data_IF_833501171660
#
_entry.id   IF_833501171660
#
_cell.length_a   1.000
_cell.length_b   1.000
_cell.length_c   1.000
_cell.angle_alpha   90.00
_cell.angle_beta   90.00
_cell.angle_gamma   90.00
#
_symmetry.space_group_name_H-M   'P 1'
#
loop_
_entity.id
_entity.type
_entity.pdbx_description
1 polymer ?
#
# COMPACT_ATOMS: atom_id res chain seq x y z
N UNK A 1 -26.56 -32.55 15.89
CA UNK A 1 -26.44 -33.40 14.70
C UNK A 1 -24.46 -33.27 14.97
N UNK A 2 -24.11 -34.35 15.45
CA UNK A 2 -23.05 -34.95 15.59
C UNK A 2 -22.10 -34.64 14.40
N UNK A 3 -21.26 -33.55 14.33
CA UNK A 3 -19.62 -33.61 13.43
C UNK A 3 -18.85 -35.05 13.84
N UNK A 4 -18.68 -36.06 13.30
CA UNK A 4 -17.82 -37.09 13.43
C UNK A 4 -16.47 -36.03 13.32
N UNK A 5 -15.75 -36.37 14.06
CA UNK A 5 -14.22 -35.71 13.75
C UNK A 5 -13.80 -37.20 12.93
N UNK A 6 -13.54 -36.52 11.59
CA UNK A 6 -12.52 -37.59 10.63
C UNK A 6 -11.23 -37.54 11.61
N UNK A 7 -10.53 -38.32 12.31
CA UNK A 7 -9.50 -38.45 12.80
C UNK A 7 -8.29 -38.48 11.58
N UNK A 8 -7.33 -37.37 11.22
CA UNK A 8 -6.79 -37.63 10.21
C UNK A 8 -5.37 -38.40 10.90
N UNK A 9 -4.81 -38.97 10.26
CA UNK A 9 -3.39 -39.45 11.00
C UNK A 9 -2.43 -38.26 11.20
N UNK A 10 -1.72 -38.56 12.44
CA UNK A 10 -0.97 -37.63 13.20
C UNK A 10 0.03 -37.33 12.45
N UNK A 11 0.66 -36.06 11.93
CA UNK A 11 1.37 -35.72 11.03
C UNK A 11 3.14 -36.09 11.85
N UNK A 12 3.64 -36.11 10.63
CA UNK A 12 5.11 -36.94 10.68
C UNK A 12 6.01 -35.86 9.51
N UNK A 13 5.61 -34.89 9.07
CA UNK A 13 6.82 -33.89 8.78
C UNK A 13 5.71 -32.11 9.11
N UNK A 14 6.96 -31.21 9.13
CA UNK A 14 6.55 -29.90 9.11
C UNK A 14 5.33 -29.59 8.43
N UNK A 15 6.07 -30.40 6.63
CA UNK A 15 5.04 -30.08 5.49
C UNK A 15 3.46 -30.54 5.95
N UNK A 16 3.81 -31.75 6.27
CA UNK A 16 2.52 -32.52 6.27
C UNK A 16 1.36 -31.61 7.70
N UNK A 17 2.27 -31.10 8.88
CA UNK A 17 1.51 -30.40 9.28
C UNK A 17 0.74 -29.02 9.27
N UNK A 18 1.81 -28.38 8.48
CA UNK A 18 1.31 -26.87 7.93
C UNK A 18 0.25 -27.44 6.72
N UNK A 19 0.46 -28.16 6.13
CA UNK A 19 -0.93 -28.50 5.30
C UNK A 19 -1.95 -29.08 5.70
N UNK A 20 -2.23 -29.94 6.69
CA UNK A 20 -3.19 -30.27 7.74
C UNK A 20 -3.83 -28.89 8.30
N UNK A 21 -2.78 -28.30 8.45
CA UNK A 21 -3.43 -26.63 9.30
C UNK A 21 -3.72 -26.06 7.95
N UNK A 22 -3.25 -25.54 7.39
CA UNK A 22 -3.70 -24.66 6.12
C UNK A 22 -5.25 -25.15 6.04
N UNK A 23 -5.80 -26.76 5.67
CA UNK A 23 -7.01 -27.19 5.35
C UNK A 23 -8.06 -26.53 6.62
N UNK A 24 -7.32 -27.07 8.26
CA UNK A 24 -8.25 -26.74 9.11
C UNK A 24 -8.74 -24.77 9.03
N UNK A 25 -7.61 -24.48 8.59
CA UNK A 25 -8.06 -22.64 8.57
C UNK A 25 -8.86 -22.62 7.11
N UNK A 26 -8.90 -23.45 6.38
CA UNK A 26 -9.82 -23.26 5.11
C UNK A 26 -11.20 -22.26 5.21
N UNK A 27 -11.64 -20.83 4.42
CA UNK A 27 -12.11 -19.99 4.84
C UNK A 27 -12.00 -19.26 5.78
N UNK A 28 -10.98 -19.33 6.75
CA UNK A 28 -10.69 -17.79 7.65
C UNK A 28 -10.15 -16.79 6.78
N UNK A 29 -9.93 -15.46 7.25
CA UNK A 29 -8.91 -14.44 6.36
C UNK A 29 -7.55 -14.89 6.26
N UNK A 30 -7.07 -14.65 4.86
CA UNK A 30 -5.97 -15.16 4.31
C UNK A 30 -4.88 -14.12 5.29
N UNK A 31 -4.87 -13.29 5.84
CA UNK A 31 -3.42 -12.91 6.57
C UNK A 31 -3.85 -13.87 7.98
N UNK A 32 -4.65 -14.51 8.66
CA UNK A 32 -4.87 -14.80 10.07
C UNK A 32 -4.06 -16.10 9.16
N UNK A 33 -4.75 -16.86 8.36
CA UNK A 33 -3.91 -18.07 7.52
C UNK A 33 -2.21 -17.98 7.85
N UNK A 34 -2.05 -17.10 6.96
CA UNK A 34 -0.05 -16.41 7.18
C UNK A 34 0.25 -16.42 8.31
N UNK A 35 -0.32 -15.87 9.25
CA UNK A 35 0.35 -15.56 10.45
C UNK A 35 0.13 -16.73 11.05
N UNK A 36 -0.73 -17.88 11.14
CA UNK A 36 -0.64 -19.25 11.77
C UNK A 36 0.06 -19.82 11.08
N UNK A 37 0.61 -20.04 9.83
CA UNK A 37 1.55 -20.86 9.16
C UNK A 37 2.75 -20.64 9.19
N UNK A 38 2.83 -19.22 9.79
CA UNK A 38 4.47 -18.80 9.89
C UNK A 38 4.78 -18.79 11.64
N UNK A 39 3.95 -18.83 12.24
CA UNK A 39 4.47 -19.07 13.71
C UNK A 39 4.23 -21.07 13.85
N UNK A 40 3.90 -21.39 13.33
CA UNK A 40 3.57 -22.91 13.80
C UNK A 40 4.73 -23.30 12.43
N UNK A 41 5.56 -23.17 11.87
CA UNK A 41 6.93 -23.30 11.36
C UNK A 41 7.45 -23.06 12.04
N UNK A 42 7.95 -21.59 12.47
CA UNK A 42 9.11 -21.39 13.11
C UNK A 42 9.23 -22.26 14.34
N UNK A 43 7.93 -22.51 15.16
CA UNK A 43 8.14 -23.01 16.57
C UNK A 43 8.08 -24.46 16.08
N UNK A 44 7.84 -24.86 15.19
CA UNK A 44 8.48 -26.86 14.93
C UNK A 44 10.01 -26.28 14.37
N UNK A 45 10.36 -25.83 13.41
CA UNK A 45 11.92 -25.65 13.48
C UNK A 45 12.19 -25.26 14.55
N UNK A 46 12.33 -24.88 15.63
CA UNK A 46 12.83 -24.54 16.68
C UNK A 46 12.96 -25.52 17.84
N UNK A 47 12.07 -26.06 17.49
CA UNK A 47 12.14 -28.00 18.79
C UNK A 47 13.01 -28.78 17.78
N UNK A 48 12.62 -28.66 16.70
CA UNK A 48 13.71 -29.81 16.06
C UNK A 48 14.70 -29.52 15.98
N UNK A 49 15.35 -28.32 16.12
CA UNK A 49 16.81 -28.04 16.05
C UNK A 49 16.78 -28.54 17.43
N UNK A 50 16.35 -28.36 18.39
CA UNK A 50 16.41 -28.29 20.09
C UNK A 50 16.78 -29.55 20.08
N UNK A 51 16.01 -31.16 19.51
CA UNK A 51 16.13 -32.26 19.41
C UNK A 51 16.68 -32.54 18.07
N UNK A 52 18.12 -32.47 18.37
CA UNK A 52 18.91 -32.85 17.48
C UNK A 52 19.25 -34.61 17.42
N UNK A 53 18.69 -35.44 18.14
CA UNK A 53 19.43 -36.83 18.16
C UNK A 53 17.56 -37.67 17.93
N UNK A 54 16.87 -37.01 17.46
CA UNK A 54 15.82 -37.68 17.23
C UNK A 54 15.23 -37.48 15.92
N UNK A 55 14.33 -38.22 15.22
CA UNK A 55 13.70 -38.41 14.02
C UNK A 55 12.42 -37.06 13.94
N UNK A 56 12.53 -36.24 12.57
CA UNK A 56 11.55 -35.54 12.88
C UNK A 56 10.03 -36.08 12.95
N UNK A 57 9.92 -36.85 12.48
CA UNK A 57 8.55 -37.87 12.57
C UNK A 57 8.26 -38.01 13.76
N UNK A 58 9.31 -38.70 15.05
CA UNK A 58 9.41 -38.55 16.31
C UNK A 58 8.71 -36.69 17.28
N UNK A 59 9.84 -35.96 16.84
CA UNK A 59 9.51 -34.79 17.32
C UNK A 59 7.73 -34.19 17.07
N UNK A 60 7.63 -34.58 15.10
CA UNK A 60 6.80 -33.58 15.18
C UNK A 60 5.42 -34.36 15.64
N UNK A 61 5.52 -35.76 16.04
CA UNK A 61 3.92 -36.36 16.64
C UNK A 61 4.01 -36.26 18.13
N UNK A 62 5.16 -35.97 18.86
CA UNK A 62 5.21 -35.12 19.88
C UNK A 62 5.03 -33.89 20.47
N UNK A 63 5.50 -33.36 19.31
CA UNK A 63 5.31 -31.52 19.40
C UNK A 63 3.29 -31.54 18.97
N UNK A 64 2.51 -32.35 18.61
CA UNK A 64 1.45 -32.58 17.97
C UNK A 64 0.50 -32.88 19.13
N UNK A 65 0.86 -33.50 20.48
CA UNK A 65 0.78 -34.17 21.83
C UNK A 65 1.10 -32.95 22.34
N UNK A 66 1.76 -31.59 22.21
CA UNK A 66 2.18 -30.32 23.45
C UNK A 66 1.54 -29.55 23.27
N UNK A 67 1.65 -29.00 21.62
CA UNK A 67 1.18 -27.95 20.97
C UNK A 67 -0.05 -27.95 20.66
N UNK A 68 -0.14 -29.28 20.08
CA UNK A 68 -2.07 -29.34 19.80
C UNK A 68 -1.77 -30.19 18.55
N UNK A 69 -2.78 -30.60 17.89
CA UNK A 69 -3.27 -31.27 16.85
C UNK A 69 -3.63 -30.07 15.70
N UNK A 70 -2.99 -30.43 14.26
CA UNK A 70 -3.31 -28.76 13.82
C UNK A 70 -4.78 -28.25 13.42
N UNK A 71 -5.77 -29.22 13.56
CA UNK A 71 -7.25 -28.66 13.86
C UNK A 71 -7.10 -28.19 15.12
N UNK A 72 -6.78 -28.09 16.36
CA UNK A 72 -6.88 -27.83 17.92
C UNK A 72 -6.37 -26.29 17.59
N UNK A 73 -5.02 -26.19 17.26
CA UNK A 73 -4.19 -25.22 16.78
C UNK A 73 -5.39 -24.18 15.54
N UNK A 74 -5.58 -24.54 14.78
CA UNK A 74 -6.94 -23.79 13.86
C UNK A 74 -7.56 -23.47 14.81
N UNK A 75 -8.35 -23.93 15.34
CA UNK A 75 -9.71 -23.49 16.53
C UNK A 75 -9.40 -22.28 17.01
N UNK A 76 -7.82 -22.28 17.91
CA UNK A 76 -7.56 -21.30 18.64
C UNK A 76 -7.16 -20.22 18.26
N UNK A 77 -6.79 -20.40 16.85
CA UNK A 77 -6.71 -19.27 15.80
C UNK A 77 -7.77 -18.07 15.80
N UNK A 78 -9.10 -19.39 15.57
CA UNK A 78 -10.37 -18.93 14.69
C UNK A 78 -11.07 -17.83 16.20
N UNK A 79 -10.87 -18.49 17.02
CA UNK A 79 -11.73 -17.88 18.18
C UNK A 79 -10.76 -16.58 19.00
N UNK A 80 -9.42 -16.50 18.69
CA UNK A 80 -8.47 -15.15 19.53
C UNK A 80 -8.80 -14.14 18.24
N UNK A 81 -8.78 -14.28 16.64
CA UNK A 81 -9.25 -13.54 15.70
C UNK A 81 -10.61 -13.27 15.98
N UNK A 82 -11.75 -13.94 15.73
CA UNK A 82 -13.21 -13.30 16.26
C UNK A 82 -13.08 -12.51 17.82
N UNK A 83 -12.36 -13.02 18.53
CA UNK A 83 -12.65 -11.36 20.00
C UNK A 83 -11.49 -10.76 19.62
N UNK A 84 -10.45 -10.52 19.01
CA UNK A 84 -9.93 -9.47 18.65
C UNK A 84 -10.07 -8.31 17.43
N UNK A 85 -11.11 -9.25 16.20
CA UNK A 85 -11.40 -8.71 15.44
C UNK A 85 -13.00 -7.65 16.22
N UNK A 86 -13.22 -8.04 16.52
CA UNK A 86 -14.40 -7.39 17.93
C UNK A 86 -14.18 -6.62 18.82
N UNK A 87 -13.18 -6.71 19.43
CA UNK A 87 -12.71 -5.64 20.11
C UNK A 87 -11.84 -4.73 19.19
N UNK A 88 -11.15 -4.90 18.06
CA UNK A 88 -10.26 -3.57 17.54
C UNK A 88 -11.27 -2.96 16.43
N UNK A 89 -12.63 -3.64 16.34
CA UNK A 89 -13.33 -2.90 15.50
C UNK A 89 -13.59 -1.22 16.03
N UNK A 90 -13.16 -0.20 14.91
CA UNK A 90 -13.58 1.11 14.95
C UNK A 90 -15.08 1.22 15.30
N UNK A 91 -15.30 2.07 15.95
CA UNK A 91 -16.72 2.88 16.14
C UNK A 91 -16.92 3.08 14.86
N UNK A 92 -17.97 2.83 14.25
CA UNK A 92 -18.67 3.42 12.35
C UNK A 92 -18.38 4.74 12.85
N UNK A 93 -18.62 5.41 11.93
CA UNK A 93 -18.38 6.94 11.51
C UNK A 93 -19.74 7.28 11.56
N UNK A 94 -20.12 8.25 12.58
CA UNK A 94 -21.54 8.87 11.83
C UNK A 94 -21.86 9.18 10.85
N UNK A 95 -23.23 8.46 10.64
CA UNK A 95 -24.10 8.38 8.64
C UNK A 95 -24.37 9.93 8.65
N UNK A 96 -23.95 10.50 7.94
CA UNK A 96 -24.44 12.04 7.25
C UNK A 96 -25.65 11.27 6.71
N UNK A 97 -26.81 12.09 7.12
CA UNK A 97 -28.31 11.60 6.25
C UNK A 97 -28.52 12.54 4.97
N UNK A 98 -27.69 13.72 4.79
CA UNK A 98 -28.02 14.44 3.69
C UNK A 98 -26.85 14.88 2.67
N UNK A 99 -27.25 15.11 1.69
CA UNK A 99 -26.22 15.14 0.49
C UNK A 99 -25.06 16.65 0.52
N UNK A 100 -25.51 17.70 1.30
CA UNK A 100 -24.79 18.65 1.63
C UNK A 100 -24.05 18.48 2.53
N UNK A 101 -24.81 17.64 3.19
CA UNK A 101 -23.63 16.90 4.31
C UNK A 101 -22.57 16.44 4.21
N UNK A 102 -22.78 15.36 2.95
CA UNK A 102 -21.90 14.87 2.60
C UNK A 102 -20.78 15.46 1.73
N UNK A 103 -21.20 16.38 0.65
CA UNK A 103 -20.43 16.97 0.28
C UNK A 103 -19.70 18.00 0.83
N UNK A 104 -19.95 19.25 1.99
CA UNK A 104 -19.27 19.73 2.99
C UNK A 104 -18.25 19.18 3.90
N UNK A 105 -18.76 17.45 3.69
CA UNK A 105 -18.04 16.88 5.14
C UNK A 105 -16.72 16.23 4.73
N UNK A 106 -16.11 16.41 2.79
CA UNK A 106 -15.02 16.24 2.60
C UNK A 106 -13.99 17.08 3.84
N UNK A 107 -13.82 17.95 4.16
CA UNK A 107 -13.08 18.81 4.45
C UNK A 107 -12.92 18.72 6.42
N UNK A 108 -14.10 17.66 6.81
CA UNK A 108 -13.39 17.16 8.03
C UNK A 108 -12.99 16.01 8.41
N UNK A 109 -13.19 15.15 7.15
CA UNK A 109 -12.17 13.70 6.65
C UNK A 109 -10.44 14.00 6.57
N UNK A 110 -9.42 13.45 7.31
CA UNK A 110 -8.43 13.70 7.36
C UNK A 110 -8.00 13.07 6.60
N UNK A 111 -8.54 11.98 5.47
CA UNK A 111 -7.52 11.02 4.20
C UNK A 111 -8.03 12.13 3.26
N UNK A 112 -8.80 13.38 3.02
CA UNK A 112 -8.78 13.95 2.28
C UNK A 112 -7.53 14.99 2.41
N UNK A 113 -7.03 15.53 3.12
CA UNK A 113 -5.64 16.11 3.46
C UNK A 113 -4.37 15.56 2.91
N UNK A 114 -4.53 14.36 3.87
CA UNK A 114 -3.17 13.14 3.05
C UNK A 114 -3.68 13.12 1.52
N UNK A 115 -4.52 12.97 1.11
CA UNK A 115 -4.14 12.42 -0.82
C UNK A 115 -4.17 13.95 -1.16
N UNK A 116 -4.51 15.04 -0.81
CA UNK A 116 -3.98 16.26 -1.56
C UNK A 116 -2.57 16.59 -0.92
N UNK A 117 -2.25 16.14 0.09
CA UNK A 117 -0.70 16.50 0.31
C UNK A 117 0.21 15.51 -0.67
N UNK A 118 -0.36 14.43 -0.44
CA UNK A 118 0.42 13.40 -1.62
C UNK A 118 0.38 13.61 -3.11
N UNK A 119 -0.70 14.32 -3.52
CA UNK A 119 -0.85 14.73 -4.71
C UNK A 119 0.23 16.18 -5.35
N UNK A 120 0.61 16.72 -4.12
CA UNK A 120 1.67 17.74 -4.22
C UNK A 120 2.87 16.64 -3.90
N UNK A 121 3.38 16.31 -3.39
CA UNK A 121 4.49 15.00 -2.82
C UNK A 121 5.00 14.61 -4.08
N UNK A 122 3.68 14.08 -4.64
CA UNK A 122 4.41 13.23 -5.94
C UNK A 122 4.75 13.51 -7.10
N UNK A 123 5.30 14.83 -7.20
CA UNK A 123 6.19 15.41 -8.01
C UNK A 123 7.36 15.14 -7.51
N UNK A 124 7.82 15.49 -6.02
CA UNK A 124 9.19 15.43 -5.75
C UNK A 124 9.80 13.95 -5.69
N UNK A 125 8.53 13.29 -5.45
CA UNK A 125 8.79 11.66 -5.33
C UNK A 125 8.65 11.14 -6.58
N UNK A 126 8.28 11.42 -7.54
CA UNK A 126 8.73 11.19 -8.76
C UNK A 126 9.54 11.49 -9.34
N UNK A 127 10.57 13.26 -9.48
CA UNK A 127 11.54 13.31 -9.94
C UNK A 127 12.77 12.30 -9.93
N UNK A 128 12.71 11.62 -7.73
CA UNK A 128 13.54 11.52 -7.08
C UNK A 128 13.53 10.05 -7.88
N UNK A 129 12.09 9.06 -7.90
CA UNK A 129 12.36 7.57 -7.76
C UNK A 129 12.55 7.78 -10.04
N UNK A 130 12.35 8.56 -10.68
CA UNK A 130 12.71 8.37 -12.22
C UNK A 130 13.98 8.30 -12.40
N UNK A 131 14.78 9.14 -11.67
CA UNK A 131 16.38 9.64 -12.05
C UNK A 131 16.54 8.43 -11.17
N UNK A 132 16.48 8.09 -9.97
CA UNK A 132 17.24 6.99 -9.59
C UNK A 132 17.08 5.61 -10.37
N UNK A 133 15.96 5.57 -11.28
CA UNK A 133 15.71 4.21 -12.09
C UNK A 133 16.85 4.61 -13.47
N UNK A 134 16.90 5.81 -13.82
CA UNK A 134 17.22 6.06 -15.03
C UNK A 134 18.72 6.33 -15.00
N UNK A 135 19.10 6.45 -13.15
CA UNK A 135 20.80 6.35 -13.40
C UNK A 135 21.17 5.06 -13.14
N UNK A 136 20.37 4.27 -12.35
CA UNK A 136 20.45 2.95 -12.08
C UNK A 136 20.49 1.90 -12.73
N UNK A 137 19.82 1.88 -13.89
CA UNK A 137 19.49 0.94 -15.06
C UNK A 137 20.81 1.47 -15.87
N UNK A 138 21.24 2.86 -16.07
CA UNK A 138 22.21 3.28 -17.11
C UNK A 138 23.64 2.80 -16.36
N UNK A 139 23.81 3.07 -15.33
CA UNK A 139 25.07 2.93 -14.57
C UNK A 139 25.45 1.42 -14.47
N UNK A 140 24.20 0.47 -14.12
CA UNK A 140 24.22 -0.93 -14.01
C UNK A 140 24.94 -1.67 -15.45
N UNK A 141 23.92 -0.95 -16.16
CA UNK A 141 24.06 -1.53 -17.58
C UNK A 141 25.52 -1.32 -18.36
N UNK A 142 25.53 -0.20 -18.24
CA UNK A 142 27.29 0.50 -18.55
C UNK A 142 28.10 -0.84 -17.94
N UNK A 143 28.22 -0.74 -16.82
CA UNK A 143 29.17 -1.41 -15.68
C UNK A 143 29.09 -3.09 -15.94
N UNK A 144 28.00 -3.33 -16.39
CA UNK A 144 28.25 -4.96 -16.48
C UNK A 144 29.27 -5.69 -17.32
N UNK A 145 29.53 -4.92 -18.33
CA UNK A 145 31.22 -5.25 -19.14
C UNK A 145 32.22 -5.53 -18.04
N UNK A 146 31.93 -4.85 -16.97
CA UNK A 146 32.98 -4.15 -15.86
C UNK A 146 32.70 -5.76 -14.74
N UNK A 147 33.78 -6.65 -14.15
CA UNK A 147 33.49 -7.14 -12.83
C UNK A 147 33.20 -6.55 -12.02
N UNK A 148 32.85 -4.90 -11.78
CA UNK A 148 32.08 -4.34 -10.69
C UNK A 148 30.61 -4.54 -11.23
N UNK A 149 29.93 -4.24 -11.95
CA UNK A 149 28.69 -4.09 -12.47
C UNK A 149 27.87 -4.90 -11.83
N UNK A 150 28.35 -6.50 -11.62
CA UNK A 150 27.16 -7.39 -11.18
C UNK A 150 27.08 -7.33 -9.77
N UNK A 151 27.88 -6.54 -8.78
CA UNK A 151 27.56 -6.00 -7.22
C UNK A 151 26.69 -4.50 -7.30
N UNK A 152 27.24 -4.01 -8.43
CA UNK A 152 25.89 -2.68 -8.54
C UNK A 152 24.78 -2.66 -9.07
N UNK A 153 24.79 -3.48 -9.34
CA UNK A 153 23.44 -3.73 -9.96
C UNK A 153 22.59 -4.86 -9.05
N UNK A 154 23.27 -5.13 -8.11
CA UNK A 154 22.76 -6.27 -7.18
C UNK A 154 21.94 -5.17 -6.02
N UNK A 155 22.85 -3.78 -5.63
CA UNK A 155 22.77 -2.85 -4.76
C UNK A 155 21.68 -1.53 -5.79
N UNK A 156 21.61 -1.75 -6.76
CA UNK A 156 20.33 -1.38 -7.52
C UNK A 156 19.21 -1.55 -7.49
N UNK A 157 18.38 -3.41 -7.51
CA UNK A 157 17.34 -3.90 -7.68
C UNK A 157 17.51 -4.07 -5.67
N UNK A 158 18.48 -4.52 -4.46
CA UNK A 158 18.27 -3.68 -3.51
C UNK A 158 17.24 -2.73 -3.22
N UNK A 159 17.93 -1.83 -3.66
CA UNK A 159 17.31 -0.03 -3.07
C UNK A 159 16.16 0.01 -3.87
N UNK A 160 15.51 -1.03 -5.48
CA UNK A 160 14.67 -0.74 -5.84
C UNK A 160 13.40 -0.77 -4.63
N UNK A 161 14.13 -1.74 -4.36
CA UNK A 161 13.06 -3.04 -3.43
C UNK A 161 12.44 -2.44 -1.73
N UNK A 162 13.87 -1.55 -1.25
CA UNK A 162 13.32 -0.85 -0.18
C UNK A 162 13.08 0.30 -0.11
N UNK A 163 12.85 1.18 -1.81
CA UNK A 163 11.93 2.49 -2.06
C UNK A 163 10.56 1.95 -2.14
N UNK A 164 10.43 0.92 -2.89
CA UNK A 164 9.27 0.15 -3.20
C UNK A 164 8.39 0.20 -1.44
N UNK A 165 9.26 -0.35 -0.40
CA UNK A 165 8.31 -0.65 0.82
C UNK A 165 8.30 1.53 1.46
N UNK A 166 9.11 1.62 1.08
CA UNK A 166 8.70 3.63 1.21
C UNK A 166 7.23 4.07 0.59
N UNK A 167 7.47 3.82 -0.70
CA UNK A 167 6.31 4.33 -1.35
C UNK A 167 5.04 3.56 -1.36
N UNK A 168 4.67 2.35 -0.69
CA UNK A 168 3.86 1.29 -0.34
C UNK A 168 3.06 2.27 0.99
N UNK A 169 4.44 2.07 2.27
CA UNK A 169 4.18 3.14 3.44
C UNK A 169 3.43 4.32 3.01
N UNK A 170 4.26 5.48 2.04
CA UNK A 170 3.28 6.82 1.77
C UNK A 170 2.17 6.81 1.30
N UNK A 171 1.48 5.58 0.43
CA UNK A 171 0.59 5.35 -0.01
C UNK A 171 -0.87 4.89 1.09
N UNK A 172 -0.23 3.97 1.70
CA UNK A 172 -0.82 3.15 2.93
C UNK A 172 -1.39 4.55 4.19
N UNK A 173 0.05 5.21 4.45
CA UNK A 173 -0.31 6.54 5.49
C UNK A 173 -1.08 7.22 4.68
N UNK A 174 -0.98 8.18 3.72
CA UNK A 174 -1.42 9.49 3.40
C UNK A 174 -3.20 9.20 2.41
N UNK A 175 -2.97 7.85 1.61
CA UNK A 175 -4.48 7.54 1.04
C UNK A 175 -5.08 6.35 1.57
N UNK A 176 -4.50 5.45 2.77
CA UNK A 176 -5.28 4.96 3.56
C UNK A 176 -5.58 3.33 2.67
N UNK A 177 -5.06 3.59 1.64
CA UNK A 177 -4.98 2.30 0.96
C UNK A 177 -4.31 1.13 1.33
N UNK A 178 -4.80 0.31 2.47
CA UNK A 178 -4.09 -1.13 2.59
C UNK A 178 -3.44 -1.92 1.84
N UNK A 179 -1.97 -1.77 1.74
CA UNK A 179 -0.63 -2.83 0.85
C UNK A 179 -0.44 -3.85 1.78
N UNK A 180 -0.04 -4.99 1.10
CA UNK A 180 -0.23 -6.30 1.62
C UNK A 180 1.68 -5.85 1.94
N UNK A 181 1.68 -6.31 3.27
CA UNK A 181 2.47 -6.09 4.23
C UNK A 181 3.88 -7.19 4.17
N UNK A 182 3.99 -8.27 3.85
CA UNK A 182 4.78 -9.81 3.65
C UNK A 182 5.36 -9.90 2.30
N UNK A 183 6.60 -10.01 2.50
CA UNK A 183 7.27 -10.20 1.70
C UNK A 183 7.03 -12.04 1.41
N UNK A 184 7.29 -12.39 -0.07
CA UNK A 184 6.88 -13.81 -0.63
C UNK A 184 8.08 -14.56 0.73
N UNK A 185 8.33 -15.42 1.34
CA UNK A 185 9.06 -15.96 1.76
C UNK A 185 10.08 -16.53 0.73
N UNK A 186 11.46 -16.15 0.57
CA UNK A 186 12.73 -16.86 -0.39
C UNK A 186 11.94 -18.35 -0.11
N UNK A 187 12.18 -19.19 -1.51
CA UNK A 187 11.59 -20.90 -1.10
C UNK A 187 13.32 -21.24 -0.73
N UNK A 188 13.83 -22.21 -1.24
CA UNK A 188 15.11 -23.38 -1.29
C UNK A 188 16.02 -22.07 -1.11
N UNK A 189 17.17 -22.11 -0.61
CA UNK A 189 18.63 -21.05 -0.81
C UNK A 189 19.04 -21.96 -2.00
N UNK A 190 18.84 -20.96 -3.28
CA UNK A 190 19.60 -21.07 -4.59
C UNK A 190 20.78 -20.44 -4.15
N UNK A 191 22.09 -21.25 -5.07
CA UNK A 191 23.07 -20.21 -5.23
C UNK A 191 23.18 -18.96 -6.07
N UNK A 192 24.36 -18.06 -5.12
CA UNK A 192 24.30 -16.99 -5.49
C UNK A 192 23.97 -16.28 -6.66
N UNK A 193 24.30 -17.13 -8.09
CA UNK A 193 24.26 -17.16 -9.35
C UNK A 193 22.75 -16.76 -9.93
N UNK A 194 22.14 -17.96 -9.17
CA UNK A 194 20.68 -18.16 -8.97
C UNK A 194 19.93 -17.33 -8.56
N UNK A 195 20.38 -16.89 -7.98
CA UNK A 195 19.56 -15.61 -6.82
C UNK A 195 19.62 -14.12 -7.74
N UNK A 196 20.78 -13.90 -8.39
CA UNK A 196 20.93 -12.85 -9.76
C UNK A 196 19.95 -12.99 -10.92
N UNK A 197 20.13 -13.79 -11.10
CA UNK A 197 19.49 -14.93 -12.60
C UNK A 197 18.26 -14.46 -12.27
N UNK A 198 17.46 -14.66 -11.21
CA UNK A 198 15.85 -14.84 -10.72
C UNK A 198 15.76 -13.45 -10.49
N UNK A 199 16.34 -12.38 -10.35
CA UNK A 199 15.89 -10.76 -10.14
C UNK A 199 15.97 -10.12 -11.24
N UNK A 200 16.39 -10.59 -12.66
CA UNK A 200 15.93 -10.19 -13.56
C UNK A 200 15.26 -11.27 -14.47
N UNK A 201 14.71 -12.00 -14.06
CA UNK A 201 13.30 -12.59 -14.50
C UNK A 201 12.11 -12.19 -13.76
N UNK A 202 11.98 -11.99 -12.52
CA UNK A 202 11.29 -11.55 -11.39
C UNK A 202 10.34 -9.95 -12.61
N UNK A 203 9.07 -10.78 -12.84
CA UNK A 203 8.21 -9.44 -12.99
C UNK A 203 8.01 -8.39 -11.84
N UNK A 204 7.63 -9.10 -10.85
CA UNK A 204 7.66 -7.52 -10.03
C UNK A 204 9.12 -6.42 -9.75
N UNK A 205 9.99 -6.92 -10.24
CA UNK A 205 10.92 -5.90 -10.46
C UNK A 205 10.77 -4.57 -11.43
N UNK A 206 10.23 -5.78 -12.32
CA UNK A 206 10.03 -4.76 -13.44
C UNK A 206 8.70 -4.03 -13.27
N UNK A 207 7.56 -4.33 -13.06
CA UNK A 207 6.86 -3.77 -12.30
C UNK A 207 6.71 -2.37 -11.54
N UNK A 208 7.57 -2.77 -10.27
CA UNK A 208 8.20 -1.44 -9.99
C UNK A 208 8.64 -0.46 -10.72
N UNK A 209 9.65 -0.98 -11.01
CA UNK A 209 10.35 -0.09 -12.35
C UNK A 209 9.92 0.80 -13.29
N UNK A 210 9.18 0.25 -13.47
CA UNK A 210 7.70 0.96 -14.42
C UNK A 210 6.64 1.81 -13.66
N UNK A 211 6.33 1.34 -12.32
CA UNK A 211 5.55 2.07 -11.98
C UNK A 211 6.37 3.67 -11.33
N UNK A 212 7.81 3.53 -11.02
CA UNK A 212 8.65 4.57 -10.65
C UNK A 212 9.26 5.64 -11.94
N UNK A 213 9.42 4.70 -12.74
CA UNK A 213 8.95 5.72 -14.27
C UNK A 213 7.98 6.39 -14.40
N UNK A 214 6.99 5.71 -14.24
CA UNK A 214 5.54 6.22 -14.60
C UNK A 214 5.06 7.70 -13.26
N UNK A 215 5.55 7.37 -12.32
CA UNK A 215 5.26 8.42 -11.00
C UNK A 215 5.59 10.01 -11.20
N UNK A 216 7.18 9.59 -12.48
CA UNK A 216 7.13 11.40 -12.92
C UNK A 216 6.10 12.03 -13.87
N UNK A 217 5.52 11.59 -14.84
CA UNK A 217 4.51 12.05 -15.27
C UNK A 217 3.42 11.94 -14.85
N UNK A 218 2.90 11.04 -13.65
CA UNK A 218 1.66 11.37 -12.79
C UNK A 218 1.76 12.28 -12.09
N UNK A 219 3.05 12.63 -11.11
CA UNK A 219 3.70 13.33 -10.15
C UNK A 219 3.31 15.16 -11.19
N UNK A 220 3.68 15.36 -11.76
CA UNK A 220 3.61 16.38 -13.08
C UNK A 220 2.47 16.67 -13.26
N UNK A 221 1.52 15.31 -13.50
CA UNK A 221 -0.15 15.60 -13.72
C UNK A 221 -1.07 15.73 -12.43
N UNK A 222 -0.67 15.41 -11.19
CA UNK A 222 -1.33 15.96 -10.01
C UNK A 222 -0.98 17.12 -8.98
N UNK A 223 0.52 17.44 -9.55
CA UNK A 223 1.21 18.43 -8.55
C UNK A 223 0.28 19.88 -9.83
N UNK A 224 0.72 19.68 -11.55
CA UNK A 224 0.18 21.01 -11.75
C UNK A 224 -1.76 21.14 -11.40
N UNK A 225 -1.82 20.44 -11.67
CA UNK A 225 -3.88 20.03 -12.10
C UNK A 225 -4.42 20.73 -10.13
N UNK A 226 -3.77 20.06 -9.05
CA UNK A 226 -3.76 20.65 -7.31
C UNK A 226 -3.21 21.51 -7.35
N UNK A 227 -2.35 22.12 -7.51
CA UNK A 227 -1.68 23.64 -7.74
C UNK A 227 -2.49 24.90 -7.93
N UNK A 228 -2.76 24.57 -9.21
CA UNK A 228 -3.77 25.43 -10.16
C UNK A 228 -5.33 25.41 -9.79
N UNK A 229 -6.09 24.62 -8.90
CA UNK A 229 -6.88 23.94 -8.41
C UNK A 229 -7.11 24.83 -6.81
N UNK A 230 -5.94 24.66 -6.20
CA UNK A 230 -5.95 25.64 -5.22
C UNK A 230 -5.51 26.87 -5.09
N UNK A 231 -4.82 27.24 -6.03
CA UNK A 231 -4.28 28.49 -6.00
C UNK A 231 -5.98 29.14 -6.73
N UNK A 232 -6.16 29.10 -7.62
CA UNK A 232 -7.59 29.69 -8.51
C UNK A 232 -8.64 29.93 -7.22
N UNK A 233 -8.90 28.10 -6.20
CA UNK A 233 -10.19 28.63 -5.28
C UNK A 233 -9.75 29.17 -4.30
N UNK A 234 -8.42 29.27 -4.02
CA UNK A 234 -8.08 30.36 -2.88
C UNK A 234 -8.53 31.70 -3.33
N UNK A 235 -8.02 31.92 -4.25
CA UNK A 235 -7.39 33.47 -5.00
C UNK A 235 -9.11 33.85 -5.08
N UNK A 236 -9.96 33.01 -5.12
CA UNK A 236 -11.31 33.25 -5.25
C UNK A 236 -12.46 33.66 -4.17
N UNK A 237 -11.93 32.82 -3.16
CA UNK A 237 -12.49 32.56 -1.69
C UNK A 237 -12.07 33.97 -1.06
N UNK A 238 -10.66 34.22 -1.60
CA UNK A 238 -10.02 35.12 -0.82
C UNK A 238 -10.58 36.71 -1.12
N UNK A 239 -11.58 36.61 -2.22
CA UNK A 239 -11.76 37.59 -3.33
C UNK A 239 -12.38 38.88 -2.63
N UNK A 240 -13.18 38.44 -1.11
CA UNK A 240 -13.38 39.76 -0.49
C UNK A 240 -12.47 40.80 0.47
N UNK A 241 -11.14 39.87 0.58
CA UNK A 241 -9.81 40.68 0.52
C UNK A 241 -9.47 41.94 0.39
N UNK A 242 -9.82 41.78 -1.23
CA UNK A 242 -9.62 42.84 -2.33
C UNK A 242 -10.26 43.77 -1.52
N UNK A 243 -11.05 44.03 -1.36
CA UNK A 243 -12.04 45.57 -1.40
C UNK A 243 -11.35 45.97 -0.11
N UNK A 244 -10.44 45.45 0.62
CA UNK A 244 -9.45 46.37 1.84
C UNK A 244 -8.36 46.99 1.48
N UNK A 245 -7.96 46.99 -0.02
CA UNK A 245 -7.08 47.39 -1.30
C UNK A 245 -7.63 49.24 -1.29
N UNK A 246 -6.75 49.63 -1.71
CA UNK A 246 -7.00 51.11 -2.16
C UNK A 246 -7.09 51.16 -4.05
N UNK A 247 -6.76 49.77 -4.62
CA UNK A 247 -6.70 49.69 -5.87
C UNK A 247 -8.10 48.41 -5.57
N UNK A 248 -8.49 48.24 -5.23
CA UNK A 248 -9.48 47.16 -5.41
C UNK A 248 -9.08 45.87 -6.10
N UNK A 249 -10.22 44.72 -6.20
CA UNK A 249 -9.83 44.18 -7.15
C UNK A 249 -10.61 44.45 -8.59
N UNK A 250 -9.95 44.75 -9.24
CA UNK A 250 -10.51 44.99 -10.91
C UNK A 250 -10.14 43.49 -11.52
N UNK A 251 -11.23 43.44 -12.26
CA UNK A 251 -11.22 42.52 -13.08
C UNK A 251 -11.52 43.08 -14.41
N UNK A 252 -10.52 43.13 -15.29
CA UNK A 252 -10.68 43.99 -16.56
C UNK A 252 -11.11 42.49 -17.90
N UNK A 253 -12.12 43.08 -18.33
CA UNK A 253 -12.82 42.13 -19.42
C UNK A 253 -12.67 43.27 -20.79
N UNK A 254 -11.32 43.16 -21.68
CA UNK A 254 -11.05 43.68 -21.87
C UNK A 254 -10.50 45.42 -21.25
N UNK A 255 -11.38 46.61 -22.01
CA UNK A 255 -10.90 47.84 -21.53
C UNK A 255 -11.91 48.38 -20.34
N UNK A 256 -12.80 47.33 -20.37
CA UNK A 256 -13.86 47.95 -19.21
C UNK A 256 -13.64 47.23 -18.06
N UNK A 257 -13.56 48.10 -16.99
CA UNK A 257 -13.44 47.57 -15.52
C UNK A 257 -14.68 47.26 -14.82
N UNK A 258 -14.58 45.83 -14.73
CA UNK A 258 -16.10 44.84 -14.04
C UNK A 258 -15.99 45.20 -12.72
N UNK A 259 -15.82 46.21 -11.62
CA UNK A 259 -15.61 46.23 -10.69
C UNK A 259 -17.11 46.55 -10.21
N UNK A 260 -17.88 45.24 -9.75
CA UNK A 260 -19.08 45.90 -9.05
C UNK A 260 -18.76 45.19 -7.66
N UNK A 261 -18.85 45.93 -6.60
CA UNK A 261 -19.13 45.11 -5.47
C UNK A 261 -19.68 44.07 -5.68
N UNK A 262 -20.86 43.89 -5.54
CA UNK A 262 -21.51 42.91 -6.22
C UNK A 262 -21.17 41.21 -6.35
N UNK A 263 -19.87 41.68 -7.37
CA UNK A 263 -19.91 40.41 -7.67
C UNK A 263 -18.47 39.99 -6.61
N UNK A 264 -18.64 40.40 -5.37
CA UNK A 264 -17.38 39.89 -4.62
C UNK A 264 -17.87 38.53 -4.32
N UNK A 265 -19.20 38.52 -3.40
CA UNK A 265 -19.96 37.79 -3.37
C UNK A 265 -19.70 36.22 -3.84
N UNK A 266 -20.66 36.68 -5.82
CA UNK A 266 -20.67 35.20 -5.84
C UNK A 266 -19.01 34.79 -6.40
N UNK A 267 -17.98 34.95 -6.61
CA UNK A 267 -16.89 34.91 -6.77
C UNK A 267 -16.33 34.05 -5.66
N UNK A 268 -16.81 34.63 -4.63
CA UNK A 268 -16.35 33.89 -3.45
C UNK A 268 -16.72 32.68 -2.80
N UNK A 269 -18.22 32.69 -2.70
CA UNK A 269 -19.02 31.47 -3.00
C UNK A 269 -18.71 30.03 -4.07
N UNK A 270 -18.78 30.41 -5.34
CA UNK A 270 -17.61 29.63 -6.55
C UNK A 270 -15.80 29.64 -6.17
N UNK A 271 -15.28 30.08 -5.64
CA UNK A 271 -14.18 29.82 -4.59
C UNK A 271 -14.14 28.70 -3.70
N UNK A 272 -14.95 28.95 -2.28
CA UNK A 272 -15.14 27.82 -1.70
C UNK A 272 -16.12 26.81 -2.23
N UNK A 273 -17.01 26.57 -3.20
CA UNK A 273 -17.59 25.24 -4.19
C UNK A 273 -16.35 25.00 -4.23
N UNK A 274 -15.51 25.53 -5.62
CA UNK A 274 -14.34 24.88 -6.69
C UNK A 274 -12.83 23.83 -5.14
N UNK A 275 -13.14 25.08 -3.82
CA UNK A 275 -11.79 24.26 -3.12
C UNK A 275 -13.05 23.05 -2.40
N UNK A 276 -14.30 22.99 -2.38
CA UNK A 276 -14.69 21.57 -2.24
C UNK A 276 -14.66 20.82 -3.38
N UNK A 277 -14.97 21.19 -4.41
CA UNK A 277 -14.98 19.72 -5.68
C UNK A 277 -13.50 19.50 -5.62
N UNK A 278 -12.17 20.30 -5.56
CA UNK A 278 -10.84 20.16 -5.18
C UNK A 278 -10.53 18.98 -4.40
N UNK A 279 -11.04 19.08 -2.74
CA UNK A 279 -10.91 17.97 -1.67
C UNK A 279 -11.68 16.66 -2.32
N UNK A 280 -12.80 16.88 -3.24
CA UNK A 280 -13.30 15.40 -3.59
C UNK A 280 -12.37 14.96 -4.69
N UNK A 281 -11.63 15.79 -5.49
CA UNK A 281 -10.93 15.61 -7.00
C UNK A 281 -9.43 14.69 -6.31
N UNK A 282 -9.19 15.69 -5.27
CA UNK A 282 -7.98 14.92 -4.46
C UNK A 282 -8.18 13.47 -3.68
N UNK A 283 -9.43 13.36 -2.91
CA UNK A 283 -9.59 12.10 -2.58
C UNK A 283 -9.88 11.00 -3.67
N UNK A 284 -10.88 11.80 -4.97
CA UNK A 284 -10.99 10.36 -6.13
C UNK A 284 -9.38 10.14 -6.35
N UNK A 285 -8.81 10.94 -6.84
CA UNK A 285 -7.57 10.67 -7.59
C UNK A 285 -6.58 9.81 -6.26
N UNK A 286 -6.29 9.98 -5.41
CA UNK A 286 -5.47 9.30 -4.41
C UNK A 286 -6.11 7.61 -4.21
N UNK A 287 -7.41 7.36 -4.48
CA UNK A 287 -8.22 6.09 -4.64
C UNK A 287 -7.63 5.50 -5.50
N UNK A 288 -7.90 6.51 -7.08
CA UNK A 288 -7.36 5.89 -7.80
C UNK A 288 -5.50 5.32 -7.98
N UNK A 289 -4.66 6.42 -7.40
CA UNK A 289 -3.24 6.10 -7.16
C UNK A 289 -2.97 4.99 -6.53
N UNK A 290 -3.61 5.03 -5.66
CA UNK A 290 -3.40 3.68 -4.48
C UNK A 290 -4.01 2.17 -5.53
N UNK A 291 -5.17 2.66 -6.02
CA UNK A 291 -5.43 1.49 -6.91
C UNK A 291 -4.12 0.87 -7.99
N UNK A 292 -3.27 1.65 -8.47
CA UNK A 292 -2.37 1.93 -9.64
C UNK A 292 -0.96 1.02 -8.60
N UNK A 293 -0.62 1.81 -7.81
CA UNK A 293 -0.03 1.40 -6.61
C UNK A 293 0.03 -0.03 -6.02
N UNK A 294 -1.05 -0.10 -5.75
CA UNK A 294 -1.08 -2.22 -5.43
C UNK A 294 -1.42 -2.59 -6.55
N UNK A 295 -1.54 -2.43 -7.88
CA UNK A 295 -1.39 -3.07 -8.82
C UNK A 295 0.54 -3.59 -9.51
N UNK A 296 0.52 -2.54 -9.66
CA UNK A 296 2.15 -2.59 -10.05
C UNK A 296 3.19 -2.89 -9.02
N UNK A 297 2.94 -2.62 -7.62
CA UNK A 297 4.12 -2.78 -6.59
C UNK A 297 3.85 -4.53 -5.73
N UNK A 298 2.10 -5.03 -5.99
CA UNK A 298 1.66 -6.84 -5.36
C UNK A 298 1.84 -7.54 -7.05
N UNK A 299 1.26 -6.47 -8.34
CA UNK A 299 0.97 -7.97 -8.76
C UNK A 299 1.37 -8.13 -10.17
N UNK A 300 2.27 -8.70 -10.31
CA UNK A 300 2.80 -9.76 -11.45
C UNK A 300 3.29 -11.01 -10.85
N UNK A 301 2.45 -11.48 -10.45
CA UNK A 301 3.08 -13.05 -10.48
C UNK A 301 1.62 -13.79 -9.99
N UNK A 302 0.30 -13.91 -9.52
CA UNK A 302 -0.21 -14.65 -9.40
C UNK A 302 -1.67 -14.19 -9.59
N UNK A 303 -2.03 -14.56 -11.18
CA UNK A 303 -3.33 -14.97 -11.69
C UNK A 303 -3.23 -15.62 -12.81
N UNK A 304 -2.73 -16.55 -11.62
CA UNK A 304 -2.91 -18.61 -12.64
C UNK A 304 -2.50 -19.50 -12.01
N UNK A 305 -3.52 -19.84 -10.81
CA UNK A 305 -3.28 -21.59 -10.47
C UNK A 305 -4.78 -21.56 -9.20
#
# INVERSE_FOLDING_TARGET
>A
MMTIAQTRPLPTTIADYLTQLRQALAGADPAMVQDALYDAEEYLRAELAEQSGKSEAEVIAGVAGSYGAPEEVAEIYRETEVTVSRALRPPLPPKRPSLIGKFFGVAADPRTYGALFYMLLSLLTGVFYFTWVVTGVSLSLGLLILIIGVPLLVLFFGSVRVLSLVEGRLVETLLGVRMPRRPRHPGVQDGWLQRVAAMFTDVRTWSTLLYFVLMLPLGIVYFTLFTTLLSVSLTLTAAPLALFFEQGMSITWGEQLIAMPLMVVPLSLLGVLLLFVTLHAARGMGTLHGMLAKHLLVRSGDLDV
#
